data_IF_284825736716
#
_entry.id   IF_284825736716
#
_cell.length_a   1.000
_cell.length_b   1.000
_cell.length_c   1.000
_cell.angle_alpha   90.00
_cell.angle_beta   90.00
_cell.angle_gamma   90.00
#
_symmetry.space_group_name_H-M   'P 1'
#
loop_
_entity.id
_entity.type
_entity.pdbx_description
1 polymer ?
#
# COMPACT_ATOMS: atom_id res chain seq x y z
N UNK A 1 16.19 -8.85 23.21
CA UNK A 1 16.37 -7.84 22.30
C UNK A 1 15.33 -7.34 21.26
N UNK A 2 14.59 -5.95 21.99
CA UNK A 2 13.56 -5.34 21.45
C UNK A 2 14.14 -5.38 19.93
N UNK A 3 13.90 -6.14 18.69
CA UNK A 3 13.90 -5.59 17.30
C UNK A 3 13.29 -4.67 17.36
N UNK A 4 14.05 -3.16 17.47
CA UNK A 4 13.56 -1.95 16.64
C UNK A 4 13.59 -1.91 15.65
N UNK A 5 12.65 -1.54 14.55
CA UNK A 5 12.69 -0.90 13.47
C UNK A 5 13.76 0.12 13.18
N UNK A 6 14.78 -0.39 12.07
CA UNK A 6 15.19 0.74 11.77
C UNK A 6 15.19 1.73 11.86
N UNK A 7 16.16 3.31 11.39
CA UNK A 7 15.47 4.00 11.11
C UNK A 7 14.96 4.37 9.57
N UNK A 8 14.17 5.04 9.64
CA UNK A 8 13.66 5.04 7.84
C UNK A 8 15.32 6.05 7.15
N UNK A 9 14.97 5.16 6.01
CA UNK A 9 16.01 5.98 4.87
C UNK A 9 16.13 7.59 5.23
N UNK A 10 16.91 8.57 4.41
CA UNK A 10 16.32 9.98 4.61
C UNK A 10 16.31 9.88 2.82
N UNK A 11 15.17 10.30 2.72
CA UNK A 11 15.15 10.60 1.26
C UNK A 11 14.23 11.95 1.39
N UNK A 12 14.02 12.25 -0.32
CA UNK A 12 13.42 13.60 -0.98
C UNK A 12 11.90 13.34 -0.50
N UNK A 13 11.34 14.31 -0.67
CA UNK A 13 9.81 14.30 -0.36
C UNK A 13 9.44 14.60 -1.35
N UNK A 14 8.34 13.97 -1.97
CA UNK A 14 7.91 14.35 -3.55
C UNK A 14 6.00 14.38 -3.34
N UNK A 15 5.63 15.43 -3.29
CA UNK A 15 4.25 16.13 -3.28
C UNK A 15 3.43 15.32 -4.18
N UNK A 16 2.20 14.45 -4.29
CA UNK A 16 1.76 14.04 -5.14
C UNK A 16 -0.07 14.32 -4.65
N UNK A 17 -0.66 15.34 -5.14
CA UNK A 17 -2.11 15.96 -5.35
C UNK A 17 -1.96 15.94 -3.54
N UNK A 18 -0.84 16.99 -2.57
CA UNK A 18 -1.02 17.15 -1.16
C UNK A 18 -0.90 15.76 -0.59
N UNK A 19 -0.43 14.48 -1.09
CA UNK A 19 -0.19 13.50 -0.11
C UNK A 19 1.64 13.75 -0.23
N UNK A 20 2.17 13.46 0.58
CA UNK A 20 3.57 13.50 0.71
C UNK A 20 4.26 12.10 0.51
N UNK A 21 5.13 11.76 0.04
CA UNK A 21 5.42 10.60 -0.32
C UNK A 21 7.51 10.75 -0.03
N UNK A 22 7.82 9.91 0.94
CA UNK A 22 8.99 10.12 1.90
C UNK A 22 9.35 11.61 2.61
N UNK A 23 10.92 11.53 2.76
CA UNK A 23 10.86 12.27 3.68
C UNK A 23 10.45 12.12 5.23
N UNK A 24 9.78 12.60 5.94
CA UNK A 24 9.47 12.61 7.51
C UNK A 24 7.34 12.00 7.16
N UNK A 25 7.85 12.02 5.66
CA UNK A 25 5.75 11.74 5.06
C UNK A 25 5.61 10.53 6.05
N UNK A 26 4.62 9.45 6.21
CA UNK A 26 4.25 8.17 6.98
C UNK A 26 3.90 7.60 5.22
N UNK A 27 4.07 5.95 5.19
CA UNK A 27 4.66 5.13 4.68
C UNK A 27 2.92 5.10 3.63
N UNK A 28 2.88 6.05 2.55
CA UNK A 28 1.10 5.88 1.64
C UNK A 28 1.38 4.54 0.85
N UNK A 29 0.20 3.87 1.00
CA UNK A 29 -0.38 2.74 0.71
C UNK A 29 -1.49 3.27 -0.84
N UNK A 30 -0.73 2.76 -1.94
CA UNK A 30 -1.44 3.26 -3.12
C UNK A 30 -2.16 1.82 -3.25
N UNK A 31 -3.41 1.81 -4.35
CA UNK A 31 -3.75 0.75 -5.23
C UNK A 31 -3.72 1.34 -7.10
N UNK A 32 -4.46 0.26 -7.53
CA UNK A 32 -4.76 0.47 -9.12
C UNK A 32 -6.13 -0.41 -9.05
N UNK A 33 -6.83 0.41 -10.27
CA UNK A 33 -8.15 0.07 -10.85
C UNK A 33 -7.68 -1.04 -11.91
N UNK A 34 -8.54 -2.07 -12.20
CA UNK A 34 -8.79 -3.05 -13.28
C UNK A 34 -9.58 -2.96 -14.17
N UNK A 35 -10.51 -1.95 -13.97
CA UNK A 35 -11.24 -1.66 -15.07
C UNK A 35 -10.95 -0.81 -16.61
N UNK A 36 -11.88 -1.13 -17.37
CA UNK A 36 -11.18 -0.15 -18.83
C UNK A 36 -11.74 1.25 -18.26
N UNK A 37 -10.31 1.81 -18.35
CA UNK A 37 -10.55 3.30 -18.00
C UNK A 37 -11.36 4.31 -18.86
N UNK A 38 -11.58 4.10 -20.35
CA UNK A 38 -12.69 4.52 -20.82
C UNK A 38 -14.04 4.45 -20.61
N UNK A 39 -14.62 3.28 -19.62
CA UNK A 39 -15.57 3.38 -18.54
C UNK A 39 -15.54 4.40 -17.54
N UNK A 40 -16.19 5.28 -17.47
CA UNK A 40 -16.01 6.86 -16.58
C UNK A 40 -16.64 6.06 -15.48
N UNK A 41 -17.92 5.35 -15.81
CA UNK A 41 -18.37 4.82 -14.50
C UNK A 41 -17.97 3.80 -13.72
N UNK A 42 -17.37 2.87 -13.95
CA UNK A 42 -16.68 1.29 -13.32
C UNK A 42 -15.59 1.99 -12.83
N UNK A 43 -15.05 3.23 -13.38
CA UNK A 43 -13.74 3.59 -13.11
C UNK A 43 -13.61 3.73 -11.78
N UNK A 44 -14.93 5.11 -11.88
CA UNK A 44 -14.73 6.02 -11.35
C UNK A 44 -15.51 5.23 -9.82
N UNK A 45 -16.45 4.53 -10.11
CA UNK A 45 -17.08 3.27 -8.94
C UNK A 45 -15.66 2.56 -8.42
N UNK A 46 -14.80 2.18 -9.07
CA UNK A 46 -13.70 1.37 -8.30
C UNK A 46 -12.90 2.42 -7.89
N UNK A 47 -12.25 3.66 -8.06
CA UNK A 47 -11.49 4.24 -7.73
C UNK A 47 -12.01 4.60 -6.38
N UNK A 48 -13.74 4.68 -6.39
CA UNK A 48 -14.16 5.43 -4.90
C UNK A 48 -13.98 4.33 -3.54
N UNK A 49 -14.35 2.79 -4.03
CA UNK A 49 -14.16 1.62 -3.37
C UNK A 49 -12.52 1.67 -2.69
N UNK A 50 -11.84 1.73 -3.71
CA UNK A 50 -10.49 1.52 -3.39
C UNK A 50 -10.22 2.96 -2.28
N UNK A 51 -10.71 3.87 -2.49
CA UNK A 51 -10.20 4.85 -1.69
C UNK A 51 -10.85 5.00 -0.41
N UNK A 52 -11.97 4.24 -0.28
CA UNK A 52 -12.82 3.86 1.04
C UNK A 52 -12.08 3.19 1.71
N UNK A 53 -11.79 2.31 1.21
CA UNK A 53 -11.01 1.25 1.82
C UNK A 53 -9.14 1.59 2.15
N UNK A 54 -9.11 3.20 2.39
CA UNK A 54 -8.46 3.45 2.39
C UNK A 54 -6.86 3.39 1.73
N UNK A 55 -6.85 3.30 0.23
CA UNK A 55 -5.95 4.26 -0.56
C UNK A 55 -6.11 5.13 -0.79
N UNK A 56 -4.50 5.69 -0.49
CA UNK A 56 -4.04 7.51 -0.38
C UNK A 56 -3.82 7.72 -1.61
N UNK A 57 -3.61 6.83 -2.46
CA UNK A 57 -3.39 7.23 -4.26
C UNK A 57 -3.89 6.10 -4.86
N UNK A 58 -4.72 6.18 -5.82
CA UNK A 58 -5.28 5.25 -7.50
C UNK A 58 -4.49 5.66 -8.29
N UNK A 59 -3.82 3.94 -8.52
CA UNK A 59 -3.48 4.24 -10.35
C UNK A 59 -4.60 3.89 -11.56
N UNK A 60 -4.89 4.52 -12.55
CA UNK A 60 -5.64 4.16 -13.50
C UNK A 60 -4.56 3.94 -15.05
N UNK A 61 -5.30 2.92 -15.56
CA UNK A 61 -4.49 2.71 -16.85
C UNK A 61 -5.01 4.00 -18.11
N UNK A 62 -3.83 4.79 -18.76
CA UNK A 62 -4.00 5.63 -19.35
C UNK A 62 -3.15 5.10 -20.82
N UNK A 63 -4.01 3.95 -21.56
CA UNK A 63 -3.44 3.48 -23.22
C UNK A 63 -3.78 3.64 -24.09
N UNK A 64 -5.13 4.17 -23.99
CA UNK A 64 -6.19 4.73 -25.49
C UNK A 64 -6.24 6.03 -25.25
N UNK A 65 -6.86 6.85 -26.81
CA UNK A 65 -7.40 8.04 -26.53
C UNK A 65 -8.57 8.38 -25.60
N UNK A 66 -9.60 7.35 -25.57
CA UNK A 66 -10.77 7.62 -24.78
C UNK A 66 -10.22 6.99 -23.57
N UNK A 67 -9.79 6.60 -22.99
CA UNK A 67 -9.09 6.35 -21.45
C UNK A 67 -8.21 7.87 -21.06
N UNK A 68 -7.19 8.50 -21.91
CA UNK A 68 -7.13 9.53 -21.91
C UNK A 68 -8.50 10.86 -21.51
N UNK A 69 -8.98 10.93 -22.87
CA UNK A 69 -10.67 12.20 -22.57
C UNK A 69 -11.30 11.27 -21.28
N UNK A 70 -10.82 10.26 -20.63
CA UNK A 70 -12.26 9.64 -19.86
C UNK A 70 -11.92 10.17 -18.50
N UNK A 71 -10.81 10.34 -18.29
CA UNK A 71 -9.57 10.99 -17.29
C UNK A 71 -10.33 12.01 -15.94
N UNK A 72 -10.81 13.37 -17.12
CA UNK A 72 -10.92 14.36 -16.63
C UNK A 72 -12.23 14.12 -16.11
N UNK A 73 -13.46 13.55 -16.76
CA UNK A 73 -14.82 13.04 -16.30
C UNK A 73 -14.89 11.91 -15.15
N UNK A 74 -13.68 10.97 -14.91
CA UNK A 74 -13.71 9.91 -13.93
C UNK A 74 -13.15 11.11 -12.38
N UNK A 75 -12.50 12.23 -12.77
CA UNK A 75 -11.93 13.28 -11.58
C UNK A 75 -13.57 13.75 -11.65
N UNK A 76 -14.29 14.60 -12.02
CA UNK A 76 -15.82 14.97 -11.85
C UNK A 76 -16.67 13.82 -11.35
N UNK A 77 -16.34 12.60 -12.24
CA UNK A 77 -17.77 12.05 -10.99
C UNK A 77 -16.70 11.86 -9.70
N UNK A 78 -15.66 11.53 -9.69
CA UNK A 78 -15.06 11.34 -7.87
C UNK A 78 -15.74 12.34 -7.01
N UNK A 79 -15.57 13.55 -7.84
CA UNK A 79 -15.92 15.07 -6.80
C UNK A 79 -17.90 14.99 -6.29
N UNK A 80 -18.37 14.36 -7.29
CA UNK A 80 -20.13 14.16 -6.99
C UNK A 80 -20.42 13.30 -6.02
N UNK A 81 -18.99 12.25 -5.88
CA UNK A 81 -18.84 11.11 -4.33
C UNK A 81 -18.59 12.42 -3.60
N UNK A 82 -17.96 12.93 -3.15
CA UNK A 82 -17.68 13.46 -2.38
C UNK A 82 -16.00 12.71 -2.00
N UNK A 83 -15.85 11.71 -3.41
CA UNK A 83 -14.29 11.21 -3.28
C UNK A 83 -13.07 11.51 -3.88
N UNK A 84 -12.22 12.35 -2.58
CA UNK A 84 -10.62 13.39 -2.84
C UNK A 84 -9.58 11.94 -2.75
N UNK A 85 -9.40 11.75 -3.97
CA UNK A 85 -8.22 10.72 -4.32
C UNK A 85 -7.20 11.51 -5.31
N UNK A 86 -6.19 11.31 -4.90
CA UNK A 86 -5.25 12.04 -5.84
C UNK A 86 -4.91 10.52 -7.37
N UNK A 87 -5.41 10.73 -8.59
CA UNK A 87 -5.02 9.87 -9.37
C UNK A 87 -3.81 9.87 -10.02
N UNK A 88 -3.39 8.76 -10.46
CA UNK A 88 -2.05 8.31 -11.33
C UNK A 88 -2.37 7.49 -12.69
N UNK A 89 -1.86 8.23 -13.53
CA UNK A 89 -1.78 7.62 -15.25
C UNK A 89 -0.91 6.83 -15.00
N UNK A 90 -1.18 5.93 -15.65
CA UNK A 90 -0.14 4.68 -15.96
C UNK A 90 0.32 4.49 -17.52
N UNK A 91 1.03 5.21 -18.34
CA UNK A 91 1.63 5.41 -19.26
C UNK A 91 2.59 4.22 -19.50
N UNK A 92 2.34 3.63 -21.15
CA UNK A 92 3.20 3.13 -21.55
C UNK A 92 3.48 3.53 -23.28
N UNK A 93 4.34 3.11 -24.10
CA UNK A 93 4.28 3.49 -25.32
C UNK A 93 4.52 4.51 -25.96
N UNK A 94 2.76 5.03 -25.66
CA UNK A 94 2.31 6.19 -26.86
C UNK A 94 2.04 7.37 -25.29
N UNK A 95 2.32 7.38 -24.28
CA UNK A 95 2.12 8.30 -23.41
C UNK A 95 2.37 9.87 -23.69
N UNK A 96 3.62 9.69 -24.31
CA UNK A 96 3.86 11.08 -24.96
C UNK A 96 2.74 11.78 -25.60
N UNK A 97 1.90 10.68 -26.97
CA UNK A 97 1.17 11.68 -27.77
C UNK A 97 -0.04 12.00 -27.10
N UNK A 98 -0.30 10.84 -26.18
CA UNK A 98 -2.25 10.74 -25.51
C UNK A 98 -2.08 12.13 -24.62
N UNK A 99 -0.73 12.40 -24.09
CA UNK A 99 -0.96 13.71 -22.80
C UNK A 99 -0.55 14.64 -23.86
N UNK A 100 -0.40 14.72 -24.89
CA UNK A 100 0.14 15.82 -26.00
C UNK A 100 -0.76 16.10 -26.91
N UNK A 101 -2.18 15.42 -27.06
CA UNK A 101 -3.34 15.26 -27.82
C UNK A 101 -4.60 15.49 -26.28
N UNK A 102 -4.07 15.13 -25.58
CA UNK A 102 -5.33 15.35 -24.32
C UNK A 102 -4.76 15.75 -22.99
N UNK A 103 -3.96 17.21 -23.00
CA UNK A 103 -3.57 18.23 -21.75
C UNK A 103 -4.43 18.07 -20.40
N UNK A 104 -5.90 17.94 -20.59
CA UNK A 104 -6.66 17.64 -19.70
C UNK A 104 -6.44 16.51 -19.07
N UNK A 105 -5.86 15.69 -19.61
CA UNK A 105 -5.56 14.68 -19.00
C UNK A 105 -4.73 14.62 -18.01
N UNK A 106 -3.37 15.63 -18.15
CA UNK A 106 -2.52 15.51 -17.37
C UNK A 106 -2.72 16.83 -16.54
N UNK A 107 -3.59 17.47 -16.67
CA UNK A 107 -3.98 18.54 -15.78
C UNK A 107 -5.22 17.71 -14.42
N UNK A 108 -5.33 17.06 -14.71
CA UNK A 108 -6.29 15.63 -13.80
C UNK A 108 -5.51 15.07 -13.08
N UNK A 109 -4.84 14.48 -13.29
CA UNK A 109 -3.82 13.46 -12.81
C UNK A 109 -2.90 14.46 -11.47
N UNK A 110 -2.69 13.89 -10.93
CA UNK A 110 -1.68 13.99 -9.78
C UNK A 110 -0.53 13.86 -9.81
N UNK A 111 -0.14 12.14 -10.68
CA UNK A 111 1.08 12.05 -10.86
C UNK A 111 1.04 11.20 -11.97
N UNK A 112 2.33 11.17 -12.91
CA UNK A 112 2.71 10.51 -14.14
C UNK A 112 3.57 9.45 -13.66
N UNK A 113 2.97 7.89 -14.36
CA UNK A 113 3.95 6.41 -14.19
C UNK A 113 4.40 6.49 -15.56
N UNK A 114 6.08 6.47 -15.60
CA UNK A 114 6.87 6.44 -16.73
C UNK A 114 7.64 4.97 -16.43
N UNK A 115 7.27 3.56 -17.79
CA UNK A 115 8.44 2.96 -17.60
C UNK A 115 9.16 2.92 -18.99
N UNK A 116 10.57 3.58 -18.22
CA UNK A 116 11.49 3.48 -19.15
C UNK A 116 11.84 2.57 -20.11
N UNK A 117 11.12 1.04 -20.13
CA UNK A 117 11.83 -0.03 -20.80
C UNK A 117 10.75 0.37 -22.19
N UNK A 118 9.17 1.17 -21.92
CA UNK A 118 8.37 0.85 -22.38
C UNK A 118 7.80 2.21 -23.64
N UNK A 119 9.19 2.95 -23.20
CA UNK A 119 8.54 4.56 -23.99
C UNK A 119 8.86 4.50 -25.25
N UNK A 120 9.54 3.56 -25.72
CA UNK A 120 9.81 3.83 -27.21
C UNK A 120 10.76 2.85 -27.76
N UNK A 121 11.27 2.45 -29.26
CA UNK A 121 12.55 2.04 -29.35
C UNK A 121 13.76 2.45 -29.79
N UNK A 122 14.65 2.46 -29.63
CA UNK A 122 15.98 2.60 -29.85
C UNK A 122 16.22 4.51 -29.95
N UNK A 123 16.51 5.27 -31.03
CA UNK A 123 16.55 6.55 -30.28
C UNK A 123 15.71 7.39 -30.41
N UNK A 124 14.37 6.68 -30.89
CA UNK A 124 13.29 7.09 -30.45
C UNK A 124 13.09 7.39 -28.76
N UNK A 125 13.19 6.25 -28.19
CA UNK A 125 13.05 6.56 -26.56
C UNK A 125 13.04 7.03 -26.25
N UNK A 126 14.36 7.99 -26.18
CA UNK A 126 15.09 9.20 -25.78
C UNK A 126 14.51 10.42 -25.74
N UNK A 127 14.19 10.78 -26.92
CA UNK A 127 12.85 11.97 -27.10
C UNK A 127 12.05 11.98 -26.82
N UNK A 128 10.97 10.46 -26.51
CA UNK A 128 9.61 10.39 -26.34
C UNK A 128 9.27 10.42 -24.71
N UNK A 129 10.94 9.57 -24.00
CA UNK A 129 11.16 9.99 -22.54
C UNK A 129 11.22 11.62 -22.52
N UNK A 130 11.98 12.42 -23.30
CA UNK A 130 11.98 14.15 -23.25
C UNK A 130 10.82 14.76 -23.16
N UNK A 131 9.74 14.23 -24.18
CA UNK A 131 8.71 14.99 -24.59
C UNK A 131 7.52 14.55 -23.11
N UNK A 132 7.77 13.36 -22.53
CA UNK A 132 7.03 12.93 -20.80
C UNK A 132 7.42 13.99 -20.00
N UNK A 133 8.70 13.88 -20.01
CA UNK A 133 9.34 14.70 -18.59
C UNK A 133 9.12 16.47 -19.01
N UNK A 134 9.08 16.87 -20.27
CA UNK A 134 8.42 18.29 -20.43
C UNK A 134 7.03 18.20 -20.48
N UNK A 135 6.47 17.49 -20.24
CA UNK A 135 4.58 17.87 -20.06
C UNK A 135 4.69 17.68 -18.41
N UNK A 136 5.20 16.74 -17.90
CA UNK A 136 5.36 16.68 -16.52
C UNK A 136 5.84 18.02 -16.00
N UNK A 137 6.94 18.71 -16.42
CA UNK A 137 7.39 20.16 -16.49
C UNK A 137 6.28 20.91 -16.23
N UNK A 138 5.56 21.15 -17.74
CA UNK A 138 5.00 22.32 -17.87
C UNK A 138 3.46 22.05 -17.44
N UNK A 139 2.98 20.64 -16.62
CA UNK A 139 1.98 20.84 -15.84
C UNK A 139 2.39 20.62 -14.09
N UNK A 140 3.64 20.50 -13.71
CA UNK A 140 4.18 20.46 -12.78
C UNK A 140 3.86 19.26 -11.80
N UNK A 141 3.45 17.71 -12.58
CA UNK A 141 3.58 16.80 -12.05
C UNK A 141 4.86 15.84 -11.55
N UNK A 142 4.74 15.46 -10.62
CA UNK A 142 5.49 14.39 -10.11
C UNK A 142 5.51 13.26 -10.96
N UNK A 143 6.61 12.50 -11.26
CA UNK A 143 7.00 11.79 -12.10
C UNK A 143 6.89 10.28 -11.43
N UNK A 144 6.93 8.63 -11.58
CA UNK A 144 7.03 7.71 -11.29
C UNK A 144 7.60 7.09 -12.43
N UNK A 145 9.52 6.70 -12.14
CA UNK A 145 10.24 6.20 -12.59
C UNK A 145 10.07 4.50 -12.14
N UNK A 146 9.48 3.63 -13.31
CA UNK A 146 8.54 2.32 -12.96
C UNK A 146 9.13 1.08 -13.66
N UNK A 147 10.24 0.70 -13.36
CA UNK A 147 11.69 -0.31 -14.40
C UNK A 147 10.60 -1.44 -13.58
N UNK A 148 10.04 -2.82 -14.40
CA UNK A 148 10.04 -3.62 -14.32
C UNK A 148 10.91 -4.74 -15.04
N UNK A 149 11.16 -6.18 -14.83
CA UNK A 149 11.61 -6.87 -14.99
C UNK A 149 11.66 -7.64 -16.30
N UNK A 150 10.49 -7.77 -16.69
CA UNK A 150 9.77 -8.23 -17.91
C UNK A 150 9.73 -6.87 -19.14
N UNK A 151 10.43 -5.78 -18.65
CA UNK A 151 10.37 -4.80 -19.98
C UNK A 151 11.80 -4.00 -20.18
N UNK A 152 12.57 -4.67 -19.03
CA UNK A 152 14.26 -3.89 -19.47
C UNK A 152 14.46 -3.57 -20.52
N UNK A 153 15.06 -2.27 -20.81
CA UNK A 153 15.57 -2.33 -22.03
C UNK A 153 16.95 -3.55 -22.25
N UNK A 154 16.79 -3.93 -23.68
CA UNK A 154 17.77 -4.97 -24.06
C UNK A 154 18.92 -4.28 -24.36
N UNK A 155 19.42 -3.30 -24.42
CA UNK A 155 20.36 -2.42 -25.00
C UNK A 155 21.01 -1.98 -23.83
N UNK A 156 20.44 -1.58 -22.70
CA UNK A 156 21.02 -1.10 -22.05
C UNK A 156 21.28 -2.83 -21.01
N UNK A 157 20.54 -3.54 -20.95
CA UNK A 157 20.97 -5.20 -20.66
C UNK A 157 22.06 -5.30 -21.14
N UNK A 158 22.47 -5.36 -22.42
CA UNK A 158 23.60 -5.78 -23.35
C UNK A 158 24.95 -5.04 -22.86
N UNK A 159 24.59 -3.82 -22.75
CA UNK A 159 25.48 -2.72 -22.28
C UNK A 159 26.44 -3.41 -20.99
N UNK A 160 25.28 -3.69 -19.68
CA UNK A 160 25.66 -3.83 -18.67
C UNK A 160 26.17 -5.72 -18.89
N UNK A 161 25.89 -5.88 -19.44
CA UNK A 161 26.43 -7.82 -19.87
C UNK A 161 28.37 -7.41 -20.51
N UNK A 162 28.54 -6.37 -21.32
CA UNK A 162 29.56 -6.37 -21.54
C UNK A 162 30.63 -5.31 -20.58
N UNK A 163 30.25 -4.63 -19.81
CA UNK A 163 30.71 -4.40 -18.84
C UNK A 163 31.37 -5.54 -17.80
N UNK A 164 29.90 -5.91 -17.96
CA UNK A 164 30.28 -7.37 -16.42
C UNK A 164 31.65 -8.85 -17.19
N UNK A 165 31.65 -8.54 -18.52
CA UNK A 165 32.51 -9.39 -19.07
C UNK A 165 34.30 -9.26 -19.05
N UNK A 166 34.01 -7.20 -18.63
CA UNK A 166 35.50 -6.93 -18.51
C UNK A 166 36.13 -7.08 -17.30
N UNK A 167 35.00 -7.17 -15.86
CA UNK A 167 35.42 -7.31 -14.43
C UNK A 167 36.65 -8.75 -14.21
N UNK A 168 37.19 -8.25 -13.65
CA UNK A 168 38.53 -9.63 -13.19
C UNK A 168 37.54 -10.32 -12.65
N UNK A 169 36.12 -10.39 -12.00
CA UNK A 169 35.17 -10.92 -10.99
C UNK A 169 34.05 -11.19 -11.95
N UNK A 170 33.80 -11.43 -12.80
CA UNK A 170 32.43 -11.31 -13.56
C UNK A 170 31.21 -11.65 -12.12
N UNK A 171 29.92 -10.85 -12.31
CA UNK A 171 29.32 -11.25 -11.63
C UNK A 171 28.02 -12.19 -12.52
N UNK A 172 27.24 -12.92 -11.43
CA UNK A 172 26.71 -14.29 -12.25
C UNK A 172 25.43 -13.23 -13.29
N UNK A 173 24.40 -14.15 -13.59
CA UNK A 173 23.18 -13.72 -15.06
C UNK A 173 22.52 -12.59 -14.08
N UNK A 174 21.73 -13.22 -12.66
CA UNK A 174 20.91 -12.89 -11.80
C UNK A 174 21.77 -11.47 -11.03
N UNK A 175 22.61 -11.46 -10.66
CA UNK A 175 23.21 -10.12 -10.40
C UNK A 175 23.49 -9.17 -10.91
N UNK A 176 23.78 -9.63 -12.85
CA UNK A 176 23.54 -8.48 -13.52
C UNK A 176 22.25 -8.27 -13.66
N UNK A 177 21.44 -8.84 -13.71
CA UNK A 177 20.24 -8.37 -13.92
C UNK A 177 19.63 -7.23 -12.86
N UNK A 178 20.02 -7.68 -12.01
CA UNK A 178 19.56 -7.18 -10.84
C UNK A 178 20.09 -4.96 -10.90
N UNK A 179 21.48 -5.40 -11.19
CA UNK A 179 22.46 -4.41 -11.51
C UNK A 179 21.63 -3.51 -12.90
N UNK A 180 21.21 -4.00 -13.68
CA UNK A 180 20.98 -3.55 -15.12
C UNK A 180 19.27 -3.10 -14.77
N UNK A 181 18.59 -3.25 -13.94
CA UNK A 181 17.25 -2.72 -13.29
C UNK A 181 17.64 -1.87 -12.32
N UNK A 182 18.73 -1.29 -11.72
CA UNK A 182 18.96 -0.35 -10.27
C UNK A 182 19.75 1.03 -11.91
N UNK A 183 20.80 0.17 -12.39
CA UNK A 183 20.59 1.67 -13.25
C UNK A 183 20.01 2.12 -14.33
N UNK A 184 18.92 1.47 -15.07
CA UNK A 184 18.18 1.73 -15.86
C UNK A 184 16.81 2.86 -15.14
N UNK A 185 16.64 2.58 -13.33
CA UNK A 185 16.40 3.94 -12.53
C UNK A 185 16.64 4.68 -12.65
N UNK A 186 18.27 4.60 -12.02
CA UNK A 186 18.83 5.78 -11.90
C UNK A 186 19.56 6.57 -13.63
N UNK A 187 19.93 5.79 -13.98
CA UNK A 187 20.10 6.85 -15.50
C UNK A 187 18.99 7.42 -16.01
N UNK A 188 17.62 6.70 -15.90
CA UNK A 188 16.17 7.63 -15.95
C UNK A 188 15.87 8.95 -15.46
N UNK A 189 16.45 8.94 -13.65
CA UNK A 189 15.94 9.96 -12.79
C UNK A 189 17.79 10.78 -13.31
N UNK A 190 17.94 10.61 -13.78
CA UNK A 190 19.27 11.52 -13.97
C UNK A 190 19.16 12.28 -15.06
N UNK A 191 18.64 11.42 -16.26
CA UNK A 191 18.14 12.20 -17.34
C UNK A 191 16.80 13.20 -17.19
N UNK A 192 15.76 13.14 -16.35
CA UNK A 192 14.98 13.76 -16.31
C UNK A 192 15.10 14.67 -15.34
N UNK A 193 16.14 14.77 -14.42
CA UNK A 193 16.62 15.68 -14.06
C UNK A 193 17.44 16.76 -14.90
N UNK A 194 18.27 16.58 -15.75
CA UNK A 194 19.02 16.83 -16.61
C UNK A 194 17.91 17.86 -18.08
N UNK A 195 16.75 16.69 -17.96
CA UNK A 195 15.80 17.77 -18.68
C UNK A 195 14.87 18.37 -18.11
N UNK A 196 15.30 19.07 -16.72
CA UNK A 196 14.48 20.05 -16.27
C UNK A 196 13.37 19.77 -14.92
N UNK A 197 13.13 18.38 -14.87
CA UNK A 197 12.20 18.00 -13.67
C UNK A 197 13.02 18.03 -12.40
N UNK A 198 12.93 18.65 -10.91
CA UNK A 198 13.34 18.82 -10.20
C UNK A 198 13.72 17.24 -9.43
N UNK A 199 14.56 16.79 -8.77
CA UNK A 199 14.65 15.44 -8.20
C UNK A 199 13.74 15.20 -7.03
N UNK A 200 12.80 16.48 -6.53
CA UNK A 200 12.19 16.00 -5.45
C UNK A 200 10.66 15.75 -6.27
N UNK A 201 10.50 15.98 -7.34
CA UNK A 201 9.46 15.21 -8.00
C UNK A 201 9.47 13.65 -8.77
N UNK A 202 10.88 13.08 -8.34
CA UNK A 202 10.93 11.98 -9.17
C UNK A 202 10.53 10.52 -7.76
N UNK A 203 10.12 9.97 -8.13
CA UNK A 203 9.41 8.70 -6.84
C UNK A 203 10.45 7.28 -8.22
N UNK A 204 10.89 6.55 -7.24
CA UNK A 204 11.64 5.11 -8.07
C UNK A 204 10.71 3.79 -7.55
N UNK A 205 10.87 3.01 -8.61
CA UNK A 205 10.51 1.56 -8.55
C UNK A 205 11.00 0.92 -9.40
N UNK A 206 11.59 -0.52 -9.11
CA UNK A 206 11.58 -1.96 -9.99
C UNK A 206 11.31 -2.75 -9.42
N UNK A 207 10.45 -3.27 -10.07
CA UNK A 207 9.57 -4.79 -9.79
C UNK A 207 9.87 -5.87 -10.32
N UNK A 208 9.73 -6.75 -9.77
CA UNK A 208 10.35 -8.08 -9.64
C UNK A 208 9.43 -9.53 -9.58
N UNK A 209 9.47 -10.44 -10.00
CA UNK A 209 8.28 -11.48 -9.28
C UNK A 209 9.11 -12.22 -8.16
N UNK A 210 10.40 -12.04 -8.01
CA UNK A 210 11.39 -12.86 -6.90
C UNK A 210 11.18 -12.09 -5.50
N UNK A 211 11.37 -12.09 -4.56
CA UNK A 211 11.51 -11.87 -2.86
C UNK A 211 12.76 -11.56 -2.95
N UNK A 212 13.55 -12.29 -3.02
CA UNK A 212 14.94 -12.28 -2.79
C UNK A 212 15.66 -11.21 -3.62
N UNK A 213 15.74 -11.06 -4.98
CA UNK A 213 15.59 -9.96 -6.27
C UNK A 213 15.11 -8.85 -5.58
N UNK A 214 14.02 -8.63 -5.31
CA UNK A 214 13.15 -7.56 -4.72
C UNK A 214 14.22 -6.79 -3.56
N UNK A 215 14.43 -7.35 -2.59
CA UNK A 215 15.01 -7.47 -1.51
C UNK A 215 16.35 -6.66 -1.99
N UNK A 216 16.98 -7.55 -2.72
CA UNK A 216 18.25 -6.93 -3.27
C UNK A 216 18.62 -5.31 -3.78
N UNK A 217 17.42 -5.54 -4.91
CA UNK A 217 17.64 -4.62 -6.07
C UNK A 217 16.98 -3.16 -4.98
N UNK A 218 16.35 -2.97 -3.99
CA UNK A 218 16.05 -2.03 -3.06
C UNK A 218 16.75 -1.74 -2.00
N UNK A 219 17.81 -2.48 -1.63
CA UNK A 219 18.24 -2.38 -1.42
C UNK A 219 20.07 -1.66 -1.47
N UNK A 220 19.88 -1.55 -2.60
CA UNK A 220 21.16 -1.13 -3.31
C UNK A 220 20.46 0.25 -4.09
N UNK A 221 19.27 0.05 -4.60
CA UNK A 221 18.57 1.75 -4.43
C UNK A 221 19.01 2.15 -3.15
N UNK A 222 18.74 1.96 -2.48
CA UNK A 222 18.47 2.94 -1.10
C UNK A 222 19.90 3.25 -0.46
N UNK A 223 20.71 2.52 -0.90
CA UNK A 223 22.24 2.76 -1.03
C UNK A 223 22.74 3.51 -2.35
N UNK A 224 22.36 3.58 -3.46
CA UNK A 224 22.76 4.66 -4.49
C UNK A 224 21.87 5.93 -5.04
N UNK A 225 21.19 6.24 -4.03
CA UNK A 225 19.78 7.14 -4.00
C UNK A 225 19.17 7.50 -2.97
N UNK A 226 18.77 8.93 -2.97
CA UNK A 226 17.88 9.73 -2.02
C UNK A 226 16.37 9.79 -2.45
N UNK A 227 16.35 9.16 -3.86
CA UNK A 227 14.46 9.49 -4.24
C UNK A 227 13.64 8.81 -3.56
N UNK A 228 12.38 9.06 -3.45
CA UNK A 228 11.45 8.06 -2.59
C UNK A 228 11.52 6.83 -3.62
N UNK A 229 11.10 5.85 -2.36
CA UNK A 229 11.01 4.32 -3.31
C UNK A 229 9.58 3.94 -3.20
N UNK A 230 9.00 3.19 -3.77
CA UNK A 230 7.79 3.00 -4.18
C UNK A 230 8.00 1.37 -4.08
N UNK A 231 7.86 0.14 -3.48
CA UNK A 231 7.57 -1.11 -2.94
C UNK A 231 6.65 -1.42 -3.69
N UNK A 232 6.82 -2.73 -3.82
CA UNK A 232 5.56 -3.78 -4.39
C UNK A 232 6.33 -4.89 -5.34
N UNK A 233 6.12 -5.64 -4.93
CA UNK A 233 5.99 -7.43 -5.71
C UNK A 233 5.86 -7.56 -6.76
N UNK A 234 5.20 -7.55 -8.18
CA UNK A 234 4.99 -8.20 -9.21
C UNK A 234 4.12 -9.85 -9.22
N UNK A 235 3.37 -9.58 -9.95
CA UNK A 235 3.06 -10.92 -10.21
C UNK A 235 2.98 -12.20 -9.04
N UNK A 236 2.37 -11.52 -7.69
CA UNK A 236 3.29 -12.23 -6.63
C UNK A 236 2.23 -13.17 -6.20
N UNK A 237 0.96 -13.60 -7.07
CA UNK A 237 0.21 -14.88 -7.13
C UNK A 237 -0.79 -14.60 -6.66
N UNK A 238 -2.16 -15.83 -6.72
CA UNK A 238 -3.46 -15.17 -5.83
C UNK A 238 -3.34 -15.48 -4.16
N UNK A 239 -4.72 -14.97 -3.72
CA UNK A 239 -4.84 -15.67 -2.58
C UNK A 239 -3.59 -15.68 -1.45
N UNK A 240 -3.27 -16.57 -0.35
CA UNK A 240 -2.59 -16.82 0.64
C UNK A 240 -0.89 -16.45 -0.17
N UNK A 241 -0.63 -17.33 -1.29
CA UNK A 241 0.58 -17.44 -2.00
C UNK A 241 1.34 -15.64 -2.16
N UNK A 242 -0.45 -15.21 -2.97
CA UNK A 242 0.24 -13.59 -3.36
C UNK A 242 0.25 -12.79 -1.73
N UNK A 243 -0.06 -12.55 -0.59
CA UNK A 243 -0.37 -11.91 0.19
C UNK A 243 0.98 -12.65 1.13
N UNK A 244 1.60 -13.66 1.34
CA UNK A 244 2.58 -14.22 1.56
C UNK A 244 4.18 -13.58 0.96
N UNK A 245 4.11 -13.67 -0.52
CA UNK A 245 5.21 -13.15 -0.96
C UNK A 245 5.57 -12.30 -0.59
N UNK A 246 4.29 -10.76 -1.37
CA UNK A 246 4.47 -9.80 -0.94
C UNK A 246 4.37 -9.09 0.71
N UNK A 247 3.67 -9.76 1.51
CA UNK A 247 4.55 -9.77 3.13
C UNK A 247 5.88 -9.98 2.80
N UNK A 248 6.50 -11.11 2.52
CA UNK A 248 7.77 -11.40 3.23
C UNK A 248 8.69 -10.64 2.03
N UNK A 249 8.77 -9.91 1.00
CA UNK A 249 9.29 -8.72 0.44
C UNK A 249 9.19 -7.69 1.23
N UNK A 250 7.89 -7.07 1.10
CA UNK A 250 7.91 -5.78 1.79
C UNK A 250 8.46 -5.76 3.25
N UNK A 251 8.40 -6.31 3.82
CA UNK A 251 8.61 -6.22 5.49
C UNK A 251 9.72 -6.21 5.89
N UNK A 252 10.61 -7.39 4.87
CA UNK A 252 12.07 -7.16 5.30
C UNK A 252 12.73 -5.99 4.47
N UNK A 253 12.03 -5.09 3.82
CA UNK A 253 12.64 -4.17 3.08
C UNK A 253 12.53 -2.82 4.54
N UNK A 254 10.62 -2.85 4.82
CA UNK A 254 10.32 -1.70 5.77
C UNK A 254 10.74 -1.84 6.83
N UNK A 255 11.14 -2.76 7.68
CA UNK A 255 11.85 -3.47 8.72
C UNK A 255 13.42 -2.77 8.57
N UNK A 256 14.07 -2.41 7.28
CA UNK A 256 15.58 -1.77 7.40
C UNK A 256 15.07 -0.14 7.12
N UNK A 257 14.01 0.03 7.05
CA UNK A 257 13.36 1.38 7.23
C UNK A 257 13.57 2.13 5.36
N UNK A 258 13.77 1.00 4.60
CA UNK A 258 13.30 1.33 3.05
C UNK A 258 12.13 1.26 2.25
N UNK A 259 11.50 2.15 2.05
CA UNK A 259 10.23 2.48 1.34
C UNK A 259 9.43 3.73 2.00
N UNK A 260 8.86 4.02 1.11
CA UNK A 260 8.18 5.52 1.15
C UNK A 260 7.00 5.17 0.55
N UNK A 261 6.28 4.62 0.03
CA UNK A 261 4.79 4.45 -0.33
C UNK A 261 5.36 2.44 -0.92
N UNK A 262 3.92 1.57 -0.45
CA UNK A 262 3.61 0.79 -0.96
C UNK A 262 2.56 0.63 -2.08
N UNK A 263 2.41 -0.70 -2.52
CA UNK A 263 1.41 -1.64 -3.27
C UNK A 263 1.62 -2.59 -2.90
N UNK A 264 0.35 -3.44 -3.00
CA UNK A 264 0.62 -5.07 -2.48
C UNK A 264 -0.31 -4.97 -4.08
N UNK A 265 -0.03 -5.92 -4.75
CA UNK A 265 -0.26 -6.21 -6.58
C UNK A 265 -0.70 -7.85 -6.30
N UNK A 266 -2.04 -8.32 -5.92
CA UNK A 266 -2.89 -9.91 -6.21
C UNK A 266 -3.53 -10.07 -7.12
N UNK A 267 -3.34 -11.18 -8.35
CA UNK A 267 -4.07 -11.43 -8.94
C UNK A 267 -5.66 -12.18 -8.87
N UNK A 268 -6.89 -11.36 -9.40
CA UNK A 268 -7.80 -10.96 -8.50
C UNK A 268 -8.82 -12.44 -8.70
N UNK A 269 -9.42 -13.10 -7.90
CA UNK A 269 -10.19 -14.00 -8.23
C UNK A 269 -11.17 -13.66 -8.73
N UNK A 270 -11.95 -14.52 -9.75
CA UNK A 270 -12.69 -13.99 -10.52
C UNK A 270 -13.95 -13.11 -9.85
N UNK A 271 -14.31 -13.00 -10.00
CA UNK A 271 -15.53 -11.68 -9.45
C UNK A 271 -14.91 -11.06 -8.17
N UNK A 272 -13.84 -10.96 -7.93
CA UNK A 272 -12.86 -10.72 -6.36
C UNK A 272 -12.84 -9.19 -6.34
N UNK A 273 -13.22 -8.96 -4.47
CA UNK A 273 -12.95 -7.22 -4.11
C UNK A 273 -11.27 -7.10 -4.29
N UNK A 274 -11.66 -6.19 -5.51
CA UNK A 274 -10.35 -5.68 -5.19
C UNK A 274 -10.06 -4.37 -4.60
N UNK A 275 -10.60 -4.45 -2.74
CA UNK A 275 -10.35 -3.09 -1.57
C UNK A 275 -9.09 -4.10 -0.96
N UNK A 276 -8.62 -5.57 -1.39
CA UNK A 276 -8.19 -6.74 -0.68
C UNK A 276 -6.83 -6.25 -0.82
N UNK A 277 -6.16 -6.02 -1.66
CA UNK A 277 -4.86 -5.31 -1.82
C UNK A 277 -4.68 -4.37 -1.05
N UNK A 278 -5.73 -3.27 -1.03
CA UNK A 278 -5.37 -1.95 0.08
C UNK A 278 -5.76 -2.70 1.36
N UNK A 279 -6.17 -3.26 1.67
CA UNK A 279 -6.45 -4.28 3.36
C UNK A 279 -5.14 -4.97 3.20
N UNK A 280 -4.47 -5.29 2.58
CA UNK A 280 -3.32 -5.96 2.96
C UNK A 280 -2.20 -5.30 3.09
N UNK A 281 -2.51 -4.76 2.31
CA UNK A 281 -0.87 -2.91 2.17
C UNK A 281 -1.21 -2.55 3.75
N UNK A 282 -2.68 -2.05 4.52
CA UNK A 282 -2.66 -1.76 5.84
C UNK A 282 -2.06 -2.71 6.62
N UNK A 283 -2.46 -3.96 6.56
CA UNK A 283 -2.61 -5.27 7.57
C UNK A 283 -0.79 -4.98 7.44
N UNK A 284 0.01 -4.98 6.02
CA UNK A 284 1.52 -4.98 6.80
C UNK A 284 2.07 -4.28 7.32
N UNK A 285 1.42 -2.67 7.38
CA UNK A 285 2.33 -1.49 7.98
C UNK A 285 1.96 -1.28 9.35
N UNK A 286 0.34 -1.88 9.44
CA UNK A 286 -0.03 -2.51 10.97
C UNK A 286 0.86 -3.42 11.54
N UNK A 287 0.88 -4.77 11.20
CA UNK A 287 1.19 -5.65 11.94
C UNK A 287 2.89 -5.46 12.47
N UNK A 288 3.64 -4.48 10.97
CA UNK A 288 4.88 -4.24 11.35
C UNK A 288 5.17 -3.17 12.85
N UNK A 289 3.74 -2.58 12.88
CA UNK A 289 4.00 -0.86 13.90
C UNK A 289 4.22 0.33 13.13
N UNK A 290 3.89 0.32 11.65
CA UNK A 290 4.73 0.99 11.21
C UNK A 290 3.84 2.20 10.58
N UNK A 291 2.51 1.59 10.88
CA UNK A 291 0.98 2.59 11.10
C UNK A 291 0.10 2.47 11.26
N UNK A 292 -1.28 2.65 12.27
CA UNK A 292 -2.34 2.45 12.03
C UNK A 292 -3.42 2.92 11.49
N UNK A 293 -3.94 1.90 10.84
CA UNK A 293 -5.40 1.92 10.19
C UNK A 293 -6.91 1.75 10.91
N UNK A 294 -6.97 0.91 11.11
CA UNK A 294 -8.06 0.69 12.16
C UNK A 294 -7.32 -0.39 13.59
N UNK A 295 -8.70 0.00 14.59
CA UNK A 295 -8.07 -1.03 15.56
C UNK A 295 -8.04 -2.50 15.70
N UNK A 296 -6.53 -2.92 16.11
CA UNK A 296 -6.44 -4.41 15.83
C UNK A 296 -7.27 -5.70 16.58
N UNK A 297 -7.52 -6.14 15.89
CA UNK A 297 -8.62 -7.63 17.09
C UNK A 297 -7.48 -8.90 16.61
N UNK A 298 -6.63 -9.22 18.44
CA UNK A 298 -6.46 -10.65 18.17
C UNK A 298 -7.36 -11.52 18.67
N UNK A 299 -7.16 -12.66 18.08
CA UNK A 299 -7.63 -13.48 18.49
C UNK A 299 -7.03 -15.09 18.64
N UNK A 300 -7.06 -15.98 19.54
CA UNK A 300 -6.82 -17.31 19.55
C UNK A 300 -7.13 -17.80 18.70
N UNK A 301 -6.08 -18.83 18.15
CA UNK A 301 -6.26 -20.15 16.72
C UNK A 301 -7.11 -21.09 17.40
N UNK A 302 -7.68 -20.82 18.16
CA UNK A 302 -8.49 -22.31 19.02
C UNK A 302 -8.08 -23.57 19.28
N UNK A 303 -7.42 -24.32 20.11
CA UNK A 303 -7.36 -25.98 20.44
C UNK A 303 -8.06 -26.66 20.78
N UNK A 304 -7.87 -27.73 21.53
CA UNK A 304 -8.80 -29.07 21.91
C UNK A 304 -9.48 -28.32 22.84
N UNK A 305 -8.94 -27.16 24.13
CA UNK A 305 -9.73 -26.70 24.83
C UNK A 305 -10.94 -25.68 24.64
N UNK A 306 -11.05 -25.51 23.21
CA UNK A 306 -12.29 -24.73 23.14
C UNK A 306 -13.10 -25.37 21.59
N UNK A 307 -13.62 -26.40 21.76
CA UNK A 307 -14.75 -26.67 20.41
C UNK A 307 -16.00 -26.05 19.83
N UNK A 308 -16.12 -24.87 20.60
CA UNK A 308 -17.00 -24.00 20.42
C UNK A 308 -16.58 -23.48 19.43
N UNK A 309 -17.58 -22.69 18.03
CA UNK A 309 -17.42 -21.64 16.80
C UNK A 309 -17.41 -20.25 17.83
N UNK A 310 -18.22 -20.43 18.71
CA UNK A 310 -18.86 -18.70 19.34
C UNK A 310 -17.39 -17.53 19.61
N UNK A 311 -16.30 -17.97 19.90
CA UNK A 311 -15.03 -17.05 20.10
C UNK A 311 -14.71 -16.70 18.58
N UNK A 312 -14.63 -17.38 17.53
CA UNK A 312 -14.53 -17.75 16.56
C UNK A 312 -15.19 -16.38 15.19
N UNK A 313 -16.75 -16.70 15.91
CA UNK A 313 -18.00 -15.77 15.54
C UNK A 313 -17.64 -14.49 16.17
N UNK A 314 -17.54 -14.25 17.38
CA UNK A 314 -17.13 -12.82 17.85
C UNK A 314 -16.02 -12.12 17.63
N UNK A 315 -15.05 -12.82 17.15
CA UNK A 315 -13.79 -12.47 16.39
C UNK A 315 -13.79 -11.75 15.59
N UNK A 316 -14.35 -12.61 14.68
CA UNK A 316 -14.95 -11.97 13.03
C UNK A 316 -15.91 -10.79 13.09
N UNK A 317 -17.00 -11.43 13.85
CA UNK A 317 -17.65 -9.96 13.95
C UNK A 317 -17.41 -8.76 14.63
N UNK A 318 -16.37 -9.24 15.80
CA UNK A 318 -15.88 -7.70 16.33
C UNK A 318 -14.69 -7.53 15.23
N UNK A 319 -14.16 -7.65 14.28
CA UNK A 319 -12.73 -7.43 13.37
C UNK A 319 -13.71 -6.47 12.06
N UNK A 320 -15.07 -7.59 11.88
CA UNK A 320 -16.01 -6.54 10.75
C UNK A 320 -16.49 -5.75 11.24
N UNK A 321 -17.11 -5.20 12.88
CA UNK A 321 -17.64 -4.14 13.48
C UNK A 321 -16.80 -2.75 13.03
N UNK A 322 -15.56 -3.12 13.89
CA UNK A 322 -14.18 -1.99 13.82
C UNK A 322 -14.03 -1.11 12.62
N UNK A 323 -14.14 -2.51 11.18
CA UNK A 323 -13.86 -1.67 10.36
C UNK A 323 -14.63 -0.94 9.73
N UNK A 324 -16.02 -1.47 9.96
CA UNK A 324 -17.19 -0.37 9.36
C UNK A 324 -17.34 0.34 10.45
N UNK A 325 -17.04 0.81 11.97
CA UNK A 325 -17.58 1.82 12.53
C UNK A 325 -15.65 2.65 12.40
N UNK A 326 -14.90 2.51 11.87
CA UNK A 326 -13.68 3.19 11.57
C UNK A 326 -13.79 4.72 10.75
N UNK A 327 -14.49 4.55 9.48
CA UNK A 327 -15.08 5.61 9.06
C UNK A 327 -15.20 6.86 9.90
N UNK A 328 -16.34 6.80 10.60
CA UNK A 328 -16.97 7.33 11.42
C UNK A 328 -16.65 7.70 12.87
N UNK A 329 -15.30 6.98 13.45
CA UNK A 329 -14.55 7.30 14.70
C UNK A 329 -13.39 8.07 14.23
N UNK A 330 -13.08 8.16 12.62
CA UNK A 330 -11.48 8.52 12.20
C UNK A 330 -11.66 10.01 12.03
N UNK A 331 -13.37 10.13 11.58
CA UNK A 331 -14.19 11.39 11.77
C UNK A 331 -14.08 12.23 13.01
N UNK A 332 -14.67 11.84 13.78
CA UNK A 332 -15.29 11.85 15.16
C UNK A 332 -14.06 11.79 16.35
N UNK A 333 -13.29 11.13 15.99
CA UNK A 333 -11.86 11.25 17.46
C UNK A 333 -10.75 11.17 16.75
N UNK A 334 -9.82 11.06 17.69
CA UNK A 334 -8.23 11.04 16.65
C UNK A 334 -7.43 9.42 18.11
N UNK A 335 -6.95 9.15 16.87
CA UNK A 335 -6.10 7.95 17.75
C UNK A 335 -6.64 6.70 17.95
N UNK A 336 -8.15 6.41 17.68
CA UNK A 336 -8.80 5.22 17.55
C UNK A 336 -8.42 4.34 16.83
N UNK A 337 -7.53 4.43 15.81
CA UNK A 337 -7.09 3.38 14.88
C UNK A 337 -5.79 2.71 15.71
N UNK A 338 -5.34 3.18 16.67
CA UNK A 338 -4.34 2.60 17.30
C UNK A 338 -4.96 1.61 18.36
N UNK A 339 -6.32 1.78 18.97
CA UNK A 339 -6.76 0.64 20.01
C UNK A 339 -7.09 -0.73 19.64
N UNK A 340 -6.28 -1.50 20.83
CA UNK A 340 -6.23 -3.01 20.56
C UNK A 340 -7.05 -3.73 21.23
N UNK A 341 -7.84 -5.13 20.50
CA UNK A 341 -8.65 -5.66 20.83
C UNK A 341 -8.64 -7.30 20.98
N UNK A 342 -8.71 -8.01 21.76
CA UNK A 342 -8.43 -9.02 22.23
C UNK A 342 -9.69 -9.96 22.27
N UNK A 343 -9.99 -11.14 21.49
CA UNK A 343 -11.27 -11.80 21.50
C UNK A 343 -10.66 -13.35 21.69
N UNK A 344 -10.95 -14.15 23.00
CA UNK A 344 -9.68 -14.92 23.36
C UNK A 344 -10.83 -16.40 23.68
N UNK A 345 -10.55 -17.44 23.52
CA UNK A 345 -11.73 -18.53 23.46
C UNK A 345 -11.64 -19.46 24.52
N UNK A 346 -11.00 -19.38 25.71
CA UNK A 346 -10.38 -19.68 27.25
C UNK A 346 -9.63 -19.40 28.29
N UNK A 347 -9.82 -19.92 29.27
CA UNK A 347 -9.44 -18.80 30.37
C UNK A 347 -7.62 -19.41 30.44
N UNK A 348 -6.95 -20.04 29.75
CA UNK A 348 -5.71 -20.30 29.85
C UNK A 348 -4.55 -19.39 29.67
N UNK A 349 -4.86 -18.53 28.66
CA UNK A 349 -4.21 -17.16 27.71
C UNK A 349 -5.42 -16.55 27.80
N UNK A 350 -6.64 -16.54 27.83
CA UNK A 350 -7.55 -15.23 27.89
C UNK A 350 -7.67 -14.69 28.87
N UNK A 351 -7.34 -14.90 29.97
CA UNK A 351 -7.34 -13.32 31.24
C UNK A 351 -6.22 -12.29 30.58
N UNK A 352 -4.44 -12.93 30.45
CA UNK A 352 -3.40 -12.81 30.12
C UNK A 352 -3.38 -11.95 28.77
N UNK A 353 -3.88 -12.69 27.79
CA UNK A 353 -3.75 -11.63 26.24
C UNK A 353 -4.74 -10.38 26.66
N UNK A 354 -5.97 -10.88 26.73
CA UNK A 354 -6.91 -9.69 27.50
C UNK A 354 -6.77 -8.42 28.37
N UNK A 355 -5.43 -9.08 29.00
CA UNK A 355 -5.05 -7.83 30.01
C UNK A 355 -4.23 -6.62 29.02
N UNK A 356 -3.58 -7.12 28.02
CA UNK A 356 -2.50 -6.21 27.42
C UNK A 356 -3.21 -5.65 26.19
N UNK A 357 -4.45 -5.64 25.69
CA UNK A 357 -4.97 -5.59 24.73
C UNK A 357 -5.92 -3.84 25.31
N UNK A 358 -6.29 -2.93 24.76
CA UNK A 358 -7.22 -1.98 25.19
C UNK A 358 -8.41 -2.24 25.77
N UNK A 359 -9.01 -3.03 25.16
CA UNK A 359 -10.29 -4.11 25.73
C UNK A 359 -10.21 -5.90 25.11
N UNK A 360 -9.82 -6.46 26.34
CA UNK A 360 -10.38 -7.81 26.03
C UNK A 360 -11.10 -8.88 26.90
N UNK A 361 -12.11 -9.31 25.75
CA UNK A 361 -12.77 -10.62 26.41
C UNK A 361 -12.09 -12.01 26.54
N UNK A 362 -12.15 -12.86 27.19
CA UNK A 362 -12.20 -13.75 27.48
C UNK A 362 -13.69 -15.13 27.93
N UNK A 363 -13.61 -15.90 26.45
CA UNK A 363 -14.66 -16.44 26.58
C UNK A 363 -14.68 -17.75 27.23
N UNK A 364 -15.79 -18.77 27.56
CA UNK A 364 -15.13 -19.68 28.46
C UNK A 364 -14.92 -20.77 27.55
N UNK A 365 -13.83 -21.87 27.65
CA UNK A 365 -13.48 -22.75 26.57
C UNK A 365 -14.67 -24.36 27.09
N UNK A 366 -14.49 -25.35 26.16
CA UNK A 366 -15.16 -26.18 26.59
C UNK A 366 -14.72 -26.82 28.15
N UNK A 367 -15.82 -27.07 28.98
CA UNK A 367 -16.12 -27.64 29.80
C UNK A 367 -16.23 -26.30 31.43
N UNK A 368 -15.90 -25.35 30.77
CA UNK A 368 -15.28 -23.96 31.84
C UNK A 368 -17.14 -23.74 32.19
N UNK A 369 -17.21 -22.63 33.06
CA UNK A 369 -18.34 -21.86 33.71
C UNK A 369 -19.12 -20.63 32.57
N UNK A 370 -19.60 -20.42 31.60
CA UNK A 370 -20.35 -20.15 30.85
C UNK A 370 -20.39 -18.41 31.28
N UNK A 371 -19.34 -17.88 31.60
CA UNK A 371 -18.86 -16.59 31.97
C UNK A 371 -17.48 -16.12 31.09
N UNK A 372 -18.22 -14.51 30.83
CA UNK A 372 -16.96 -13.78 29.67
C UNK A 372 -16.71 -12.67 30.67
N UNK A 373 -15.62 -12.42 31.35
CA UNK A 373 -14.81 -11.90 32.25
C UNK A 373 -14.56 -10.81 30.55
N UNK A 374 -14.49 -9.54 31.12
CA UNK A 374 -14.03 -8.59 30.10
C UNK A 374 -12.69 -7.41 30.80
N UNK A 375 -11.69 -7.41 30.15
CA UNK A 375 -10.46 -6.41 30.58
C UNK A 375 -10.90 -5.64 29.66
N UNK A 376 -10.44 -4.24 30.85
CA UNK A 376 -10.37 -2.54 29.75
C UNK A 376 -8.52 -2.48 30.83
N UNK A 377 -8.01 -1.83 29.91
CA UNK A 377 -7.08 -1.27 30.21
C UNK A 377 -5.81 -2.25 30.99
N UNK A 378 -6.30 -3.62 31.26
CA UNK A 378 -5.52 -4.53 32.30
C UNK A 378 -6.61 -4.40 33.11
N UNK A 379 -7.45 -3.69 33.49
CA UNK A 379 -8.79 -4.11 34.63
C UNK A 379 -9.43 -4.96 34.18
N UNK A 380 -10.52 -5.99 35.03
CA UNK A 380 -11.45 -6.80 34.96
C UNK A 380 -12.36 -5.87 35.35
N UNK A 381 -13.10 -5.31 34.45
CA UNK A 381 -14.51 -4.65 34.63
C UNK A 381 -16.09 -4.96 34.78
N UNK A 382 -16.13 -6.57 34.04
CA UNK A 382 -17.26 -6.43 33.75
C UNK A 382 -17.56 -8.51 33.53
N UNK A 383 -18.02 -8.68 34.00
CA UNK A 383 -18.30 -10.35 33.55
C UNK A 383 -19.61 -10.70 32.51
N UNK A 384 -19.73 -10.53 31.55
CA UNK A 384 -20.94 -10.75 30.45
C UNK A 384 -21.02 -12.43 30.76
N UNK A 385 -22.42 -12.49 30.19
CA UNK A 385 -23.31 -14.21 30.56
C UNK A 385 -24.37 -13.73 29.26
N UNK A 386 -24.49 -15.42 28.53
CA UNK A 386 -25.87 -15.29 27.99
C UNK A 386 -25.54 -15.12 26.84
N UNK A 387 -26.83 -14.98 26.06
CA UNK A 387 -26.93 -14.68 24.49
C UNK A 387 -26.34 -13.53 23.92
N UNK A 388 -26.26 -12.64 24.76
CA UNK A 388 -26.65 -11.24 24.14
C UNK A 388 -24.83 -10.26 24.26
N UNK A 389 -23.48 -11.43 24.39
CA UNK A 389 -22.39 -10.99 24.79
C UNK A 389 -21.60 -10.61 23.67
N UNK A 390 -22.14 -10.86 22.18
CA UNK A 390 -21.49 -9.81 21.64
C UNK A 390 -22.07 -8.46 21.43
N UNK A 391 -23.60 -7.80 21.38
CA UNK A 391 -23.67 -6.37 21.69
C UNK A 391 -23.63 -6.09 22.61
N UNK A 392 -23.75 -6.48 23.79
CA UNK A 392 -23.08 -5.87 25.20
C UNK A 392 -21.43 -5.44 24.92
N UNK A 393 -20.51 -6.46 24.14
CA UNK A 393 -19.25 -6.06 23.86
C UNK A 393 -18.94 -4.68 23.54
N UNK A 394 -19.76 -4.84 21.90
CA UNK A 394 -19.76 -3.58 21.14
C UNK A 394 -19.82 -2.74 22.01
N UNK A 395 -21.14 -2.08 22.65
CA UNK A 395 -21.16 -1.47 23.77
C UNK A 395 -19.89 -0.89 24.18
N UNK A 396 -19.77 -1.82 25.00
CA UNK A 396 -18.18 -1.39 25.61
C UNK A 396 -17.24 -0.29 25.12
N UNK A 397 -17.28 -1.30 23.86
CA UNK A 397 -16.22 -0.79 22.68
C UNK A 397 -16.36 0.81 22.75
N UNK A 398 -17.58 1.03 22.08
CA UNK A 398 -18.10 1.96 21.81
C UNK A 398 -18.21 3.44 22.93
N UNK A 399 -18.15 2.82 24.33
CA UNK A 399 -18.09 3.68 25.54
C UNK A 399 -16.97 3.87 25.97
N UNK A 400 -15.73 2.88 25.60
CA UNK A 400 -14.48 3.17 25.50
C UNK A 400 -13.99 3.70 24.76
N UNK A 401 -13.63 3.86 23.38
CA UNK A 401 -14.04 5.29 22.33
C UNK A 401 -14.56 6.64 22.57
N UNK A 402 -15.49 6.65 23.00
CA UNK A 402 -16.40 8.03 23.37
C UNK A 402 -15.62 8.25 24.47
N UNK A 403 -14.95 7.71 25.76
CA UNK A 403 -14.02 8.21 26.63
C UNK A 403 -12.64 8.38 26.58
N UNK A 404 -11.98 7.61 26.07
CA UNK A 404 -11.10 7.15 25.97
C UNK A 404 -9.97 8.12 24.83
N UNK A 405 -10.56 8.17 23.79
CA UNK A 405 -9.96 9.33 22.43
C UNK A 405 -10.84 10.62 22.38
N UNK A 406 -9.60 11.51 22.33
CA UNK A 406 -10.45 13.07 21.87
C UNK A 406 -11.21 13.32 21.23
N UNK A 407 -11.78 14.03 21.41
CA UNK A 407 -12.77 14.80 19.82
C UNK A 407 -12.03 15.23 18.74
N UNK A 408 -12.17 15.29 17.54
CA UNK A 408 -11.54 15.77 16.28
C UNK A 408 -12.47 17.39 16.44
N UNK A 409 -11.27 17.98 16.69
CA UNK A 409 -11.27 19.87 16.43
C UNK A 409 -11.79 19.80 15.03
N UNK A 410 -13.18 20.78 14.97
CA UNK A 410 -12.80 20.78 13.38
C UNK A 410 -12.35 21.97 12.97
N UNK A 411 -11.42 22.10 11.75
CA UNK A 411 -10.33 23.10 11.13
C UNK A 411 -11.10 24.51 11.58
#
# INVERSE_FOLDING_TARGET
>A
MSGALLKRRSSRSALVGGIGIGGASPIVVQSMTNTETEDVFATAMQVAQLARAGSELVRITVNTREAAAAVPKIRERLAQMDVEVPLIGDFHFNGHKLLSEHPECAEALAKLRINPGNVGKGSKRDEQFAQLIEIACRFDKPIRIGVNWGSLDQALLARVMDENARRPEPKDATEIMREAMVTSALESAAQAEQLGLPGDRIVLSCKVSGVQDLIAIYRELALRSDYPLHLGLTEAGMGSKGIVASTAALAVLLQEGIGDTIRVSLTPEPNGDRTREVIVAQEILQTMGLRAFTPLVAACPGCGRTTSTVFQELAQDIQIYVRERMPEWRLARVGVESMTLAVMGCVVNGPGESKHASIGISLPGTGEAPVAPVYVDGERVVTLRGENIAAEFRDIVESYVARTYPERQNP
#
